data_IF_140149238370
#
_entry.id   IF_140149238370
#
_cell.length_a   1.000
_cell.length_b   1.000
_cell.length_c   1.000
_cell.angle_alpha   90.00
_cell.angle_beta   90.00
_cell.angle_gamma   90.00
#
_symmetry.space_group_name_H-M   'P 1'
#
loop_
_entity.id
_entity.type
_entity.pdbx_description
1 polymer ?
#
# COMPACT_ATOMS: atom_id res chain seq x y z
N UNK A 1 -26.57 66.46 9.65
CA UNK A 1 -25.99 65.61 10.80
C UNK A 1 -24.63 64.71 10.49
N UNK A 2 -23.88 65.74 10.74
CA UNK A 2 -22.62 65.33 9.64
C UNK A 2 -21.76 63.78 10.94
N UNK A 3 -21.31 62.88 10.48
CA UNK A 3 -20.62 62.17 11.19
C UNK A 3 -19.43 61.81 10.50
N UNK A 4 -18.43 62.43 11.12
CA UNK A 4 -17.09 62.34 11.16
C UNK A 4 -16.20 60.80 11.65
N UNK A 5 -15.44 60.22 10.77
CA UNK A 5 -14.90 59.16 11.29
C UNK A 5 -13.70 59.11 10.73
N UNK A 6 -12.33 59.05 11.84
CA UNK A 6 -11.25 59.55 10.89
C UNK A 6 -10.10 58.33 10.69
N UNK A 7 -9.71 58.65 9.49
CA UNK A 7 -8.05 58.35 9.27
C UNK A 7 -7.63 56.37 9.02
N UNK A 8 -8.53 56.13 8.22
CA UNK A 8 -8.11 54.20 8.33
C UNK A 8 -7.19 54.10 7.29
N UNK A 9 -6.21 53.51 8.36
CA UNK A 9 -4.31 53.22 8.00
C UNK A 9 -4.27 52.68 6.35
N UNK A 10 -3.69 53.52 5.57
CA UNK A 10 -2.90 53.52 4.43
C UNK A 10 -1.40 52.36 4.84
N UNK A 11 -1.57 50.66 3.67
CA UNK A 11 -0.36 50.25 3.58
C UNK A 11 -1.12 48.97 2.97
N UNK A 12 -1.14 49.44 1.65
CA UNK A 12 0.07 49.11 0.80
C UNK A 12 -0.26 47.50 0.36
N UNK A 13 -0.73 47.37 -0.64
CA UNK A 13 -0.66 46.13 -1.81
C UNK A 13 1.05 45.34 -2.34
N UNK A 14 0.78 44.39 -2.72
CA UNK A 14 2.13 43.74 -3.52
C UNK A 14 3.27 43.42 -2.78
N UNK A 15 3.15 42.30 -2.80
CA UNK A 15 4.29 41.24 -2.90
C UNK A 15 3.91 40.03 -3.27
N UNK A 16 3.41 39.68 -5.07
CA UNK A 16 3.54 38.58 -5.39
C UNK A 16 4.97 38.32 -6.38
N UNK A 17 5.16 37.24 -6.78
CA UNK A 17 6.17 36.34 -7.37
C UNK A 17 7.93 36.18 -6.33
N UNK A 18 7.82 34.85 -6.11
CA UNK A 18 8.96 34.44 -6.95
C UNK A 18 9.70 32.90 -5.80
N UNK A 19 8.88 31.51 -5.77
CA UNK A 19 9.48 30.48 -5.35
C UNK A 19 8.64 29.41 -6.37
N UNK A 20 9.50 29.20 -7.58
CA UNK A 20 9.37 28.20 -8.38
C UNK A 20 10.33 27.23 -7.80
N UNK A 21 9.87 26.27 -6.71
CA UNK A 21 10.88 25.36 -6.57
C UNK A 21 10.93 24.18 -7.41
N UNK A 22 11.86 24.09 -8.32
CA UNK A 22 12.01 22.95 -9.08
C UNK A 22 12.32 22.01 -8.33
N UNK A 23 10.99 21.38 -7.67
CA UNK A 23 11.31 19.68 -7.25
C UNK A 23 11.85 18.71 -8.57
N UNK A 24 13.34 18.59 -8.37
CA UNK A 24 13.66 17.39 -9.22
C UNK A 24 13.14 16.21 -8.51
N UNK A 25 12.04 16.31 -9.27
CA UNK A 25 11.79 14.57 -8.84
C UNK A 25 12.90 13.44 -8.69
N UNK A 26 13.34 13.04 -7.79
CA UNK A 26 14.26 11.71 -8.14
C UNK A 26 13.60 11.22 -8.97
N UNK A 27 13.77 9.79 -9.58
CA UNK A 27 13.52 8.27 -9.55
C UNK A 27 13.42 7.96 -8.56
N UNK A 28 12.01 7.90 -7.98
CA UNK A 28 11.38 7.40 -6.66
C UNK A 28 11.90 5.91 -7.22
N UNK A 29 12.69 5.47 -7.06
CA UNK A 29 12.87 3.61 -7.56
C UNK A 29 11.63 3.22 -6.57
N UNK A 30 10.63 3.16 -6.36
CA UNK A 30 9.27 2.18 -6.56
C UNK A 30 9.91 0.95 -6.96
N UNK A 31 10.26 0.08 -5.91
CA UNK A 31 10.74 -1.59 -5.76
C UNK A 31 9.58 -1.63 -5.95
N UNK A 32 9.00 -2.46 -6.90
CA UNK A 32 7.90 -3.32 -7.19
C UNK A 32 7.32 -4.17 -5.43
N UNK A 33 6.51 -4.21 -4.61
CA UNK A 33 5.95 -4.26 -3.27
C UNK A 33 5.13 -5.60 -3.84
N UNK A 34 5.10 -6.57 -3.33
CA UNK A 34 4.04 -7.41 -3.25
C UNK A 34 3.93 -7.80 -1.68
N UNK A 35 2.64 -8.31 -1.81
CA UNK A 35 1.97 -8.77 -0.42
C UNK A 35 1.67 -9.85 -0.54
N UNK A 36 2.24 -10.63 0.56
CA UNK A 36 2.36 -12.30 0.07
C UNK A 36 1.75 -12.72 1.77
N UNK A 37 0.31 -13.43 1.70
CA UNK A 37 -0.41 -14.25 2.59
C UNK A 37 -0.03 -15.17 2.76
N UNK A 38 1.08 -15.77 3.49
CA UNK A 38 1.30 -16.98 3.75
C UNK A 38 1.25 -18.19 5.24
N UNK A 39 0.20 -18.94 4.75
CA UNK A 39 -0.49 -19.65 5.49
C UNK A 39 0.78 -21.14 6.47
N UNK A 40 2.06 -20.60 5.92
CA UNK A 40 3.02 -21.05 6.64
C UNK A 40 3.54 -20.94 7.60
N UNK A 41 4.54 -21.55 7.87
CA UNK A 41 5.77 -21.09 8.73
C UNK A 41 6.31 -20.50 8.22
N UNK A 42 6.92 -19.50 9.03
CA UNK A 42 8.14 -18.29 8.42
C UNK A 42 9.06 -18.99 8.49
N UNK A 43 9.99 -19.53 8.84
CA UNK A 43 11.02 -20.34 9.08
C UNK A 43 11.08 -21.16 7.85
N UNK A 44 10.15 -21.79 7.46
CA UNK A 44 9.95 -22.65 5.70
C UNK A 44 10.04 -21.80 4.91
N UNK A 45 9.48 -20.38 4.57
CA UNK A 45 8.61 -19.46 3.09
C UNK A 45 10.20 -18.06 3.48
N UNK A 46 10.12 -18.14 4.61
CA UNK A 46 10.66 -16.19 4.19
C UNK A 46 12.21 -16.93 3.58
N UNK A 47 13.12 -18.15 3.64
CA UNK A 47 14.69 -18.02 2.89
C UNK A 47 13.90 -18.44 1.46
N UNK A 48 12.98 -18.74 0.60
CA UNK A 48 12.35 -18.63 -0.97
C UNK A 48 12.38 -17.21 -0.75
N UNK A 49 11.40 -16.22 0.16
CA UNK A 49 11.16 -15.06 -0.41
C UNK A 49 12.38 -14.42 -0.31
N UNK A 50 13.09 -14.34 0.54
CA UNK A 50 14.59 -13.50 0.36
C UNK A 50 15.08 -13.68 -0.59
N UNK A 51 15.49 -15.15 -1.18
CA UNK A 51 15.99 -15.46 -2.50
C UNK A 51 14.99 -14.81 -3.52
N UNK A 52 13.74 -14.88 -3.97
CA UNK A 52 13.06 -14.22 -4.86
C UNK A 52 13.55 -12.53 -4.86
N UNK A 53 13.66 -12.13 -3.97
CA UNK A 53 13.89 -10.51 -3.74
C UNK A 53 15.51 -10.85 -3.94
N UNK A 54 15.88 -11.21 -3.55
CA UNK A 54 17.50 -11.32 -4.07
C UNK A 54 17.87 -11.32 -6.11
N UNK A 55 16.72 -12.58 -6.46
CA UNK A 55 17.14 -13.02 -7.59
C UNK A 55 16.40 -11.65 -8.43
N UNK A 56 15.33 -11.25 -8.04
CA UNK A 56 14.69 -10.38 -9.07
C UNK A 56 14.77 -9.33 -8.67
N UNK A 57 14.57 -8.26 -7.48
CA UNK A 57 14.88 -6.83 -6.93
C UNK A 57 13.37 -6.40 -6.66
N UNK A 58 12.46 -7.61 -6.30
CA UNK A 58 10.94 -7.32 -5.99
C UNK A 58 11.41 -7.47 -4.48
N UNK A 59 10.62 -6.39 -3.64
CA UNK A 59 10.39 -6.62 -1.84
C UNK A 59 9.12 -7.04 -1.60
N UNK A 60 9.21 -8.07 -0.89
CA UNK A 60 8.04 -9.16 -0.37
C UNK A 60 7.73 -8.75 0.84
N UNK A 61 6.62 -8.20 1.19
CA UNK A 61 6.05 -8.15 2.72
C UNK A 61 5.38 -9.34 3.09
N UNK A 62 5.73 -9.38 4.20
CA UNK A 62 4.58 -11.23 4.17
C UNK A 62 3.78 -11.22 5.56
N UNK A 63 2.73 -11.44 5.79
CA UNK A 63 1.92 -11.89 6.82
C UNK A 63 1.68 -13.27 6.66
N UNK A 64 2.14 -13.79 7.89
CA UNK A 64 1.96 -15.22 8.43
C UNK A 64 1.14 -14.97 9.34
N UNK A 65 0.05 -16.40 9.07
CA UNK A 65 -1.21 -16.98 10.38
C UNK A 65 -1.34 -18.06 9.70
N UNK A 66 -2.44 -18.39 10.03
CA UNK A 66 -3.22 -19.73 9.87
C UNK A 66 -4.35 -20.02 8.60
N UNK A 67 -3.82 -20.98 7.77
CA UNK A 67 -4.57 -20.71 6.21
C UNK A 67 -5.58 -20.42 6.01
N UNK A 68 -6.44 -21.08 7.26
CA UNK A 68 -8.30 -20.48 7.66
C UNK A 68 -8.30 -19.01 8.28
N UNK A 69 -7.78 -18.75 8.62
CA UNK A 69 -7.27 -17.00 8.96
C UNK A 69 -7.16 -16.16 8.33
N UNK A 70 -5.68 -16.54 7.41
CA UNK A 70 -5.90 -15.63 6.37
C UNK A 70 -6.83 -15.89 5.18
N UNK A 71 -7.73 -16.62 5.09
CA UNK A 71 -8.45 -17.05 4.02
C UNK A 71 -9.81 -16.10 4.48
N UNK A 72 -10.46 -16.27 5.86
CA UNK A 72 -11.15 -15.29 6.39
C UNK A 72 -10.90 -14.00 6.18
N UNK A 73 -9.40 -13.89 6.49
CA UNK A 73 -9.47 -12.04 6.56
C UNK A 73 -9.69 -11.58 4.89
N UNK A 74 -8.72 -12.46 3.88
CA UNK A 74 -8.78 -12.38 2.44
C UNK A 74 -10.07 -11.92 1.76
N UNK A 75 -11.08 -12.77 2.86
CA UNK A 75 -12.49 -13.05 2.02
C UNK A 75 -13.13 -11.51 2.97
N UNK A 76 -12.77 -11.02 3.97
CA UNK A 76 -14.09 -10.14 4.43
C UNK A 76 -13.00 -8.77 3.71
N UNK A 77 -11.48 -8.66 3.42
CA UNK A 77 -11.39 -7.57 2.58
C UNK A 77 -11.83 -7.47 1.65
N UNK A 78 -11.74 -8.41 0.93
CA UNK A 78 -12.75 -8.82 -0.34
C UNK A 78 -11.61 -7.38 -1.79
N UNK A 79 -12.10 -6.80 -2.27
CA UNK A 79 -11.09 -5.93 -3.01
C UNK A 79 -10.85 -4.85 -2.59
N UNK A 80 -10.32 -4.87 -1.39
CA UNK A 80 -9.85 -3.81 -0.65
C UNK A 80 -8.94 -4.68 -0.41
N UNK A 81 -8.30 -5.58 -0.40
CA UNK A 81 -7.18 -6.64 0.27
C UNK A 81 -5.51 -6.32 0.02
N UNK A 82 -4.86 -5.83 0.19
CA UNK A 82 -3.38 -5.65 0.14
C UNK A 82 -3.13 -6.57 -0.52
N UNK A 83 -3.71 -8.06 -0.20
CA UNK A 83 -2.86 -9.07 -0.42
C UNK A 83 -2.63 -9.62 -2.40
N UNK A 84 -1.52 -9.27 -2.51
CA UNK A 84 -1.18 -9.87 -4.24
C UNK A 84 -0.86 -11.71 -4.27
N UNK A 85 -0.84 -12.29 -3.27
CA UNK A 85 -0.52 -13.49 -3.31
C UNK A 85 -0.82 -14.40 -2.23
N UNK A 86 -2.03 -15.50 -2.01
CA UNK A 86 -2.34 -16.11 -0.89
C UNK A 86 -1.68 -17.73 -1.50
N UNK A 87 -0.43 -17.74 -0.47
CA UNK A 87 0.39 -18.56 -0.14
C UNK A 87 -0.46 -20.28 0.95
N UNK A 88 -1.54 -20.86 0.63
CA UNK A 88 -2.06 -21.46 1.75
C UNK A 88 -1.01 -23.01 1.83
N UNK A 89 -1.44 -23.62 3.35
CA UNK A 89 -0.94 -24.95 3.19
C UNK A 89 -1.82 -25.93 3.36
N UNK A 90 -3.05 -25.82 3.00
CA UNK A 90 -4.42 -26.64 2.83
C UNK A 90 -5.18 -26.05 1.69
N UNK A 91 -5.80 -27.12 0.67
CA UNK A 91 -7.01 -27.29 -0.46
C UNK A 91 -7.65 -26.57 0.47
N UNK A 92 -8.90 -26.59 1.62
CA UNK A 92 -9.61 -25.83 2.06
C UNK A 92 -9.77 -24.33 2.02
N UNK A 93 -8.85 -24.10 2.79
CA UNK A 93 -8.50 -22.18 2.22
C UNK A 93 -8.54 -21.78 1.50
N UNK A 94 -7.82 -22.58 0.70
CA UNK A 94 -7.57 -22.20 -1.24
C UNK A 94 -9.04 -22.25 -1.74
N UNK A 95 -9.75 -23.39 -1.43
CA UNK A 95 -11.15 -23.70 -2.16
C UNK A 95 -12.17 -22.35 -1.58
N UNK A 96 -11.76 -22.46 -0.49
CA UNK A 96 -12.87 -21.35 0.33
C UNK A 96 -12.58 -19.64 -0.64
N UNK A 97 -11.12 -19.15 -0.71
CA UNK A 97 -10.98 -18.08 -0.90
C UNK A 97 -11.34 -18.27 -2.79
N UNK A 98 -11.48 -18.93 -3.17
CA UNK A 98 -11.52 -19.47 -4.82
C UNK A 98 -12.90 -19.39 -4.89
N UNK A 99 -13.96 -20.15 -3.98
CA UNK A 99 -15.57 -19.65 -4.25
C UNK A 99 -16.25 -18.38 -3.83
N UNK A 100 -15.13 -17.58 -2.89
CA UNK A 100 -15.64 -16.66 -3.19
C UNK A 100 -15.09 -15.31 -4.25
N UNK A 101 -14.56 -16.13 -5.45
CA UNK A 101 -13.98 -14.81 -6.82
C UNK A 101 -12.83 -14.17 -6.22
N UNK A 102 -11.90 -14.39 -5.89
CA UNK A 102 -10.99 -13.45 -5.02
C UNK A 102 -9.59 -14.03 -5.65
N UNK A 103 -9.36 -15.30 -6.35
CA UNK A 103 -8.55 -15.62 -7.09
C UNK A 103 -8.64 -15.19 -8.83
N UNK A 104 -7.30 -14.47 -9.36
CA UNK A 104 -6.94 -14.55 -10.60
C UNK A 104 -6.97 -15.98 -11.24
N UNK A 105 -7.23 -16.11 -12.89
CA UNK A 105 -6.88 -17.24 -13.45
C UNK A 105 -5.27 -16.92 -13.64
N UNK A 106 -4.38 -18.17 -13.74
CA UNK A 106 -3.34 -18.37 -14.14
C UNK A 106 -3.13 -18.81 -15.70
#
# INVERSE_FOLDING_TARGET
MSISFPRMAVAAVAAMLAFTACGSGAPSEDSDKIVVYSGRSEDLVAPLLEKFTADTGIDVETRYAGSGELAAQLITEGDKSPADVFLSQDAGALGAVSKAGLLAPI
#
